data_IF_997173216179
#
_entry.id   IF_997173216179
#
_cell.length_a   1.000
_cell.length_b   1.000
_cell.length_c   1.000
_cell.angle_alpha   90.00
_cell.angle_beta   90.00
_cell.angle_gamma   90.00
#
_symmetry.space_group_name_H-M   'P 1'
#
loop_
_entity.id
_entity.type
_entity.pdbx_description
1 polymer ?
#
# COMPACT_ATOMS: atom_id res chain seq x y z
N UNK A 1 15.29 -8.58 -10.77
CA UNK A 1 14.68 -8.38 -9.57
C UNK A 1 14.40 -6.67 -9.23
N UNK A 2 15.02 -5.50 -9.51
CA UNK A 2 14.01 -4.37 -9.16
C UNK A 2 12.75 -4.31 -10.54
N UNK A 3 12.81 -4.41 -11.17
CA UNK A 3 11.60 -4.61 -12.47
C UNK A 3 10.43 -5.34 -12.12
N UNK A 4 10.76 -6.87 -11.42
CA UNK A 4 9.82 -7.75 -10.99
C UNK A 4 9.34 -7.07 -9.61
N UNK A 5 10.11 -6.36 -9.06
CA UNK A 5 9.83 -5.65 -7.32
C UNK A 5 8.34 -4.87 -7.98
N UNK A 6 8.63 -3.76 -9.01
CA UNK A 6 7.89 -2.92 -9.77
C UNK A 6 6.36 -3.61 -10.32
N UNK A 7 6.62 -5.17 -11.04
CA UNK A 7 5.31 -5.61 -11.40
C UNK A 7 4.88 -5.72 -10.44
N UNK A 8 5.42 -6.70 -9.42
CA UNK A 8 4.47 -7.05 -8.05
C UNK A 8 3.62 -6.36 -7.16
N UNK A 9 4.21 -5.09 -7.23
CA UNK A 9 3.77 -3.75 -6.53
C UNK A 9 2.40 -3.13 -7.57
N UNK A 10 2.53 -3.07 -8.69
CA UNK A 10 1.56 -2.91 -9.77
C UNK A 10 0.16 -3.70 -9.34
N UNK A 11 1.19 -4.93 -10.10
CA UNK A 11 -0.29 -5.80 -9.86
C UNK A 11 -1.19 -6.20 -8.19
N UNK A 12 -0.52 -5.58 -7.43
CA UNK A 12 -0.87 -5.86 -5.48
C UNK A 12 -1.56 -4.13 -5.69
N UNK A 13 -1.50 -3.22 -6.16
CA UNK A 13 -1.91 -2.10 -5.80
C UNK A 13 -3.74 -1.97 -6.90
N UNK A 14 -3.25 -3.08 -8.15
CA UNK A 14 -4.33 -3.34 -8.59
C UNK A 14 -5.37 -4.08 -7.60
N UNK A 15 -4.92 -5.14 -7.60
CA UNK A 15 -5.75 -5.95 -6.60
C UNK A 15 -6.41 -4.84 -5.42
N UNK A 16 -6.26 -4.14 -4.91
CA UNK A 16 -7.10 -3.90 -4.17
C UNK A 16 -7.65 -2.44 -4.94
N UNK A 17 -7.56 -2.01 -5.88
CA UNK A 17 -8.29 -0.81 -6.79
C UNK A 17 -9.68 -2.19 -7.19
N UNK A 18 -9.51 -3.10 -7.29
CA UNK A 18 -10.78 -4.27 -7.49
C UNK A 18 -11.32 -4.54 -6.22
N UNK A 19 -10.85 -4.22 -5.40
CA UNK A 19 -11.55 -4.82 -3.88
C UNK A 19 -11.00 -6.10 -3.90
N UNK A 20 -10.29 -6.83 -4.31
CA UNK A 20 -9.71 -8.20 -3.98
C UNK A 20 -8.33 -7.85 -2.99
N UNK A 21 -8.65 -8.15 -1.27
CA UNK A 21 -7.64 -7.85 -0.44
C UNK A 21 -6.66 -8.77 0.08
N UNK A 22 -7.37 -10.10 -0.41
CA UNK A 22 -6.83 -11.41 -0.19
C UNK A 22 -5.55 -11.78 -1.16
N UNK A 23 -5.91 -11.09 -2.67
CA UNK A 23 -5.15 -10.41 -3.84
C UNK A 23 -4.04 -10.03 -3.23
N UNK A 24 -3.93 -8.61 -2.47
CA UNK A 24 -2.92 -8.41 -2.87
C UNK A 24 -2.31 -9.09 -1.58
N UNK A 25 -2.40 -9.57 -0.01
CA UNK A 25 -2.20 -10.27 0.67
C UNK A 25 -1.14 -11.38 0.26
N UNK A 26 -2.27 -12.13 -0.94
CA UNK A 26 -0.93 -13.02 -1.37
C UNK A 26 0.24 -12.41 -2.09
N UNK A 27 0.72 -11.35 -2.59
CA UNK A 27 2.03 -10.92 -2.78
C UNK A 27 2.92 -10.45 -1.54
N UNK A 28 2.13 -10.62 -0.25
CA UNK A 28 3.19 -10.27 0.82
C UNK A 28 3.65 -11.22 1.67
N UNK A 29 4.27 -11.53 2.77
CA UNK A 29 4.71 -12.32 3.60
C UNK A 29 3.92 -12.40 4.68
N UNK A 30 3.85 -13.35 5.42
CA UNK A 30 3.12 -14.03 6.08
C UNK A 30 3.13 -12.92 7.54
N UNK A 31 4.23 -12.37 7.74
CA UNK A 31 5.12 -12.12 9.12
C UNK A 31 4.82 -10.17 8.94
N UNK A 32 4.42 -9.77 7.37
CA UNK A 32 5.05 -8.63 6.52
C UNK A 32 4.27 -7.20 7.85
N UNK A 33 4.93 -6.22 7.62
CA UNK A 33 5.06 -5.02 8.46
C UNK A 33 4.44 -4.18 7.93
N UNK A 34 3.69 -2.84 8.13
CA UNK A 34 3.69 -2.08 7.73
C UNK A 34 3.56 -1.01 8.94
N UNK A 35 4.00 0.14 8.73
CA UNK A 35 5.16 1.06 9.38
C UNK A 35 4.28 2.37 8.65
N UNK A 36 2.85 2.50 9.06
CA UNK A 36 2.30 4.21 8.87
C UNK A 36 2.73 5.57 9.52
N UNK A 37 3.99 6.23 9.38
CA UNK A 37 5.21 7.17 10.26
C UNK A 37 3.65 8.21 10.67
N UNK A 38 4.01 8.27 11.86
CA UNK A 38 3.52 9.33 13.35
C UNK A 38 1.76 8.98 13.06
N UNK A 39 1.70 7.44 12.66
CA UNK A 39 0.76 7.03 13.18
C UNK A 39 0.38 5.45 13.88
N UNK A 40 0.22 4.58 12.83
CA UNK A 40 0.50 3.19 13.25
C UNK A 40 1.04 1.80 12.92
N UNK A 41 1.29 0.56 13.30
CA UNK A 41 2.20 -0.23 13.36
C UNK A 41 1.23 -1.47 13.07
N UNK A 42 1.11 -2.36 11.97
CA UNK A 42 0.48 -3.42 11.70
C UNK A 42 1.35 -4.26 11.44
N UNK A 43 1.21 -5.57 11.87
CA UNK A 43 1.97 -7.02 11.90
C UNK A 43 1.62 -7.82 11.59
N UNK A 44 1.48 -8.53 10.52
CA UNK A 44 1.28 -9.69 9.54
C UNK A 44 0.27 -9.63 9.39
N UNK A 45 -0.46 -10.43 8.26
CA UNK A 45 -1.85 -10.67 7.09
C UNK A 45 -2.96 -10.17 7.51
N UNK A 46 -3.16 -10.59 9.22
CA UNK A 46 -3.75 -10.62 10.00
C UNK A 46 -4.30 -9.15 9.93
N UNK A 47 -3.60 -8.36 10.45
CA UNK A 47 -3.78 -7.08 11.12
C UNK A 47 -4.07 -5.78 9.73
N UNK A 48 -3.50 -6.11 8.72
CA UNK A 48 -3.51 -5.64 7.40
C UNK A 48 -4.86 -5.58 6.71
N UNK A 49 -5.26 -6.93 6.42
CA UNK A 49 -6.46 -7.52 6.63
C UNK A 49 -7.84 -6.87 7.32
N UNK A 50 -7.33 -7.26 8.82
CA UNK A 50 -8.65 -6.07 9.50
C UNK A 50 -8.51 -4.53 8.85
N UNK A 51 -7.65 -4.11 8.78
CA UNK A 51 -6.97 -2.35 8.45
C UNK A 51 -7.53 -2.59 7.18
N UNK A 52 -7.22 -3.12 5.96
CA UNK A 52 -7.86 -2.80 4.61
C UNK A 52 -9.17 -3.06 4.69
N UNK A 53 -9.93 -4.08 5.23
CA UNK A 53 -11.71 -3.74 5.41
C UNK A 53 -12.53 -2.68 5.91
N UNK A 54 -11.48 -2.21 7.24
CA UNK A 54 -12.19 -1.08 8.00
C UNK A 54 -11.77 0.46 6.84
N UNK A 55 -10.86 0.42 6.24
CA UNK A 55 -10.32 2.02 5.94
C UNK A 55 -10.78 2.18 4.43
N UNK A 56 -10.79 0.63 3.32
CA UNK A 56 -11.08 0.81 2.15
C UNK A 56 -12.63 0.27 1.89
N UNK A 57 -13.46 1.00 2.14
CA UNK A 57 -14.95 0.97 2.38
C UNK A 57 -15.57 1.22 1.06
N UNK A 58 -15.02 1.93 -0.11
CA UNK A 58 -14.96 1.47 -1.48
C UNK A 58 -13.35 1.58 -1.76
N UNK A 59 -13.33 0.51 -3.26
CA UNK A 59 -11.80 0.15 -3.50
C UNK A 59 -11.51 1.90 -4.01
N UNK A 60 -10.04 2.35 -2.83
CA UNK A 60 -8.98 3.56 -3.44
C UNK A 60 -8.56 3.48 -4.97
N UNK A 61 -8.25 5.31 -5.26
CA UNK A 61 -8.14 5.66 -6.53
C UNK A 61 -6.15 5.93 -5.99
N UNK A 62 -5.50 4.85 -7.03
CA UNK A 62 -3.68 5.01 -6.89
C UNK A 62 -4.04 5.94 -8.21
N UNK A 63 -3.12 6.75 -7.70
CA UNK A 63 -2.00 7.54 -8.85
C UNK A 63 -0.83 7.25 -8.73
N UNK A 64 0.19 6.39 -9.01
CA UNK A 64 1.15 6.54 -9.22
C UNK A 64 1.93 7.03 -9.75
N UNK A 65 3.01 8.08 -9.10
CA UNK A 65 3.92 9.23 -10.19
C UNK A 65 4.83 8.88 -10.48
N UNK A 66 5.51 8.08 -9.32
CA UNK A 66 7.53 7.63 -9.43
C UNK A 66 7.08 6.07 -9.01
N UNK A 67 8.26 5.59 -9.56
CA UNK A 67 8.20 4.16 -9.07
C UNK A 67 10.00 4.20 -8.95
N UNK A 68 10.78 3.64 -8.02
CA UNK A 68 11.91 3.73 -8.38
C UNK A 68 12.32 1.92 -7.20
N UNK A 69 13.33 1.11 -8.06
CA UNK A 69 13.48 0.31 -7.32
C UNK A 69 14.93 -0.20 -7.19
N UNK A 70 15.87 -0.97 -6.55
CA UNK A 70 16.96 -0.75 -5.98
C UNK A 70 17.35 -2.08 -5.49
N UNK A 71 17.92 -3.11 -5.59
CA UNK A 71 18.33 -4.76 -5.03
C UNK A 71 16.70 -4.95 -4.38
N UNK A 72 16.62 -5.05 -3.36
CA UNK A 72 15.04 -5.60 -2.59
C UNK A 72 14.34 -4.54 -1.91
N UNK A 73 14.90 -2.98 -2.29
CA UNK A 73 14.10 -1.90 -2.18
C UNK A 73 13.31 -1.34 -3.37
N UNK A 74 12.29 -0.66 -2.91
CA UNK A 74 11.25 -0.33 -4.04
C UNK A 74 10.71 1.19 -3.45
N UNK A 75 10.07 2.47 -3.82
CA UNK A 75 9.83 3.90 -3.46
C UNK A 75 8.92 3.67 -4.31
N UNK A 76 7.44 4.20 -4.01
CA UNK A 76 6.53 4.68 -4.51
C UNK A 76 5.86 6.17 -4.25
N UNK A 77 6.48 6.77 -5.25
CA UNK A 77 5.51 8.42 -4.53
C UNK A 77 4.29 8.31 -5.31
N UNK A 78 3.02 9.17 -4.83
CA UNK A 78 2.03 9.52 -5.82
C UNK A 78 0.69 9.78 -4.70
N UNK A 79 -0.43 9.73 -5.87
CA UNK A 79 -1.76 10.03 -4.89
C UNK A 79 -2.91 8.76 -4.70
N UNK A 80 -3.23 9.02 -3.54
CA UNK A 80 -4.28 8.50 -3.05
C UNK A 80 -5.62 9.36 -2.32
N UNK A 81 -6.98 8.56 -2.98
CA UNK A 81 -8.23 9.30 -2.67
C UNK A 81 -8.73 8.19 -2.05
N UNK A 82 -9.38 7.98 -0.33
CA UNK A 82 -10.19 7.66 -0.16
C UNK A 82 -11.70 8.09 0.08
N UNK A 83 -13.00 7.27 0.34
CA UNK A 83 -13.55 7.94 0.75
C UNK A 83 -13.84 7.76 2.16
N UNK A 84 -14.61 9.03 2.96
CA UNK A 84 -14.56 8.57 4.49
C UNK A 84 -16.09 7.89 4.46
N UNK A 85 -16.30 7.88 5.91
CA UNK A 85 -17.83 7.27 5.69
C UNK A 85 -19.50 8.13 5.83
N UNK A 86 -18.96 9.48 5.33
CA UNK A 86 -20.07 10.24 4.92
C UNK A 86 -20.17 10.29 3.00
N UNK A 87 -19.23 9.38 2.70
CA UNK A 87 -19.07 9.18 1.44
C UNK A 87 -18.10 10.48 0.42
N UNK A 88 -17.50 11.73 0.93
CA UNK A 88 -16.69 12.26 0.73
C UNK A 88 -15.18 12.21 0.78
N UNK A 89 -14.24 12.53 -0.31
CA UNK A 89 -13.59 11.98 -1.05
C UNK A 89 -12.37 12.85 0.00
N UNK A 90 -11.13 12.28 0.08
CA UNK A 90 -10.24 12.76 1.15
C UNK A 90 -8.86 12.46 0.19
N UNK A 91 -8.32 13.06 -0.25
CA UNK A 91 -6.90 13.25 -0.94
C UNK A 91 -5.60 13.18 -0.15
N UNK A 92 -4.86 12.57 -0.54
CA UNK A 92 -3.14 12.15 -0.12
C UNK A 92 -2.32 12.29 -1.06
N UNK A 93 -1.21 12.71 -0.78
CA UNK A 93 -0.06 12.51 -0.95
C UNK A 93 0.81 11.44 -0.26
N UNK A 94 1.34 10.64 -1.11
CA UNK A 94 2.16 9.45 -0.21
C UNK A 94 3.53 9.14 -0.77
N UNK A 95 4.10 8.58 0.17
CA UNK A 95 5.34 8.16 -0.29
C UNK A 95 5.51 6.56 0.11
N UNK A 96 5.37 5.25 -0.34
CA UNK A 96 5.65 4.05 0.04
C UNK A 96 6.77 3.51 -0.04
N UNK A 97 7.70 3.05 1.21
CA UNK A 97 8.95 2.59 0.84
C UNK A 97 8.75 0.87 1.02
N UNK A 98 8.80 0.14 0.30
CA UNK A 98 8.81 -1.17 0.37
C UNK A 98 10.07 -2.00 0.77
N UNK A 99 10.16 -3.09 1.12
CA UNK A 99 10.83 -3.92 1.26
C UNK A 99 10.65 -5.40 1.10
N UNK A 100 11.43 -6.17 0.02
CA UNK A 100 10.93 -7.53 -0.17
C UNK A 100 11.70 -8.30 0.12
N UNK A 101 11.45 -9.26 0.20
CA UNK A 101 12.24 -11.32 0.43
C UNK A 101 11.38 -11.63 0.02
N UNK A 102 12.54 -12.70 -0.61
CA UNK A 102 11.81 -13.92 -1.66
C UNK A 102 10.93 -13.59 -2.42
N UNK A 103 11.53 -12.54 -2.91
CA UNK A 103 9.86 -11.59 -3.96
C UNK A 103 8.57 -11.66 -3.81
N UNK A 104 8.13 -11.46 -2.31
CA UNK A 104 7.35 -11.01 -1.71
C UNK A 104 7.22 -9.75 -0.90
N UNK A 105 6.29 -8.66 -0.75
CA UNK A 105 6.41 -7.49 0.12
C UNK A 105 6.55 -8.02 1.50
N UNK A 106 7.47 -7.42 2.34
CA UNK A 106 8.17 -7.77 3.76
C UNK A 106 7.66 -6.89 4.63
N UNK A 107 8.21 -5.76 4.19
CA UNK A 107 8.36 -4.40 5.11
C UNK A 107 7.55 -3.53 4.11
N UNK A 108 6.60 -2.62 4.79
CA UNK A 108 6.10 -1.13 4.69
C UNK A 108 6.43 -0.13 5.00
N UNK A 109 7.38 1.02 4.79
CA UNK A 109 7.29 1.91 5.56
C UNK A 109 6.59 3.32 4.91
N UNK A 110 5.11 3.51 4.77
CA UNK A 110 4.43 4.52 4.58
C UNK A 110 4.66 6.11 5.40
N UNK A 111 4.53 7.08 4.30
CA UNK A 111 4.40 8.30 4.31
C UNK A 111 3.24 9.04 4.14
N UNK A 112 2.26 9.67 4.46
CA UNK A 112 1.18 9.69 4.40
C UNK A 112 0.83 11.36 4.52
N UNK A 113 0.32 11.75 3.77
CA UNK A 113 0.10 13.41 4.06
C UNK A 113 -1.16 13.67 3.34
N UNK A 114 -2.40 13.83 4.53
CA UNK A 114 -3.55 14.45 3.81
C UNK A 114 -3.30 15.80 3.05
N UNK A 115 -3.83 16.16 1.83
CA UNK A 115 -3.96 17.59 1.09
C UNK A 115 -5.24 17.90 1.16
N UNK A 116 -5.56 19.22 0.89
CA UNK A 116 -6.78 19.63 0.55
C UNK A 116 -7.08 19.89 1.66
N UNK A 117 -7.27 20.11 2.90
CA UNK A 117 -7.55 21.05 3.96
C UNK A 117 -7.95 22.63 3.30
#
# INVERSE_FOLDING_TARGET
MSEQHKQILLKANQAVTEGNHEGFLAYCTDDVTWTFVGDQVLKGKEAIRKYMAETYLEPPVFNIETITAEGDFLAAVGKISLKDKDGQAVHYEYCDVWKFRDGLMAELKAFVIETGK
#
